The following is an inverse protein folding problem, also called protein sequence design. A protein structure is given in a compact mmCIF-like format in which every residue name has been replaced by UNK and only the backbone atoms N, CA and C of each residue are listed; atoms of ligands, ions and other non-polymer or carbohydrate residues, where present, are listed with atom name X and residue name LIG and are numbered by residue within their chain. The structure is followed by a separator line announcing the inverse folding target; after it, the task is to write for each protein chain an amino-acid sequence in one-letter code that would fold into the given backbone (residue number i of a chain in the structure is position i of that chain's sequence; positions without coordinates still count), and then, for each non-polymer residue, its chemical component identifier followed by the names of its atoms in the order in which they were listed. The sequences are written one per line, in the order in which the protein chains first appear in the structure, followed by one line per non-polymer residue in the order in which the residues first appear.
data_IF_457266212975
#
_entry.id   IF_457266212975
#
_cell.length_a   1.000
_cell.length_b   1.000
_cell.length_c   1.000
_cell.angle_alpha   90.00
_cell.angle_beta   90.00
_cell.angle_gamma   90.00
#
_symmetry.space_group_name_H-M   'P 1'
#
loop_
_entity.id
_entity.type
_entity.pdbx_description
1 polymer ?
#
# COMPACT_ATOMS: atom_id res chain seq x y z
N UNK A 1 9.21 24.21 1.71
CA UNK A 1 7.68 24.28 2.19
C UNK A 1 7.84 23.49 3.95
N UNK A 2 7.68 24.04 5.06
CA UNK A 2 7.77 23.61 6.21
C UNK A 2 6.67 22.93 6.61
N UNK A 3 6.69 21.87 6.71
CA UNK A 3 5.45 20.53 7.12
C UNK A 3 5.20 21.44 8.47
N UNK A 4 3.85 21.05 9.06
CA UNK A 4 3.20 21.47 10.60
C UNK A 4 3.86 20.69 11.59
N UNK A 5 4.58 21.49 12.23
CA UNK A 5 5.73 21.34 13.72
C UNK A 5 4.14 20.52 14.42
N UNK A 6 4.59 19.11 14.28
CA UNK A 6 3.88 17.98 15.18
C UNK A 6 4.08 18.35 16.68
N UNK A 7 3.62 18.90 17.69
CA UNK A 7 4.16 18.72 19.05
C UNK A 7 4.07 17.87 19.30
N UNK A 8 4.75 17.65 20.42
CA UNK A 8 4.74 15.98 21.32
C UNK A 8 3.40 16.47 22.06
N UNK A 9 2.58 15.52 22.18
CA UNK A 9 1.34 14.83 23.21
C UNK A 9 2.09 14.71 24.60
N UNK A 10 1.18 14.70 25.63
CA UNK A 10 1.58 15.15 27.22
C UNK A 10 1.51 13.64 27.46
N UNK A 11 2.29 12.63 28.32
CA UNK A 11 2.11 11.52 29.17
C UNK A 11 0.60 11.22 29.24
N UNK A 12 0.08 11.95 29.74
CA UNK A 12 -1.68 11.16 29.92
C UNK A 12 -2.09 11.71 29.41
N UNK A 13 -2.33 12.18 27.75
CA UNK A 13 -3.24 12.24 26.61
C UNK A 13 -2.40 11.31 26.13
N UNK A 14 -1.65 10.57 26.10
CA UNK A 14 -0.96 9.16 25.52
C UNK A 14 -1.82 7.95 25.90
N UNK A 15 -1.31 7.94 27.53
CA UNK A 15 -2.77 6.82 28.25
C UNK A 15 -3.95 7.18 28.01
N UNK A 16 -4.35 7.89 28.09
CA UNK A 16 -5.62 8.44 28.01
C UNK A 16 -6.34 7.87 26.93
N UNK A 17 -5.77 8.06 25.75
CA UNK A 17 -6.56 8.04 24.46
C UNK A 17 -6.22 6.38 23.98
N UNK A 18 -5.32 5.70 24.34
CA UNK A 18 -4.84 4.17 24.38
C UNK A 18 -6.12 3.41 25.38
N UNK A 19 -6.67 4.01 26.52
CA UNK A 19 -7.55 3.11 27.22
C UNK A 19 -8.94 3.41 26.56
N UNK A 20 -8.96 4.73 25.85
CA UNK A 20 -10.44 5.22 25.38
C UNK A 20 -10.56 4.25 24.13
N UNK A 21 -9.69 3.66 23.41
CA UNK A 21 -9.38 2.78 21.89
C UNK A 21 -9.73 1.16 22.23
N UNK A 22 -11.09 1.15 22.08
CA UNK A 22 -11.73 -0.61 21.94
C UNK A 22 -10.58 -1.21 21.65
N UNK A 23 -9.94 -1.35 20.32
CA UNK A 23 -9.23 -2.47 19.69
C UNK A 23 -7.95 -2.33 19.67
N UNK A 24 -7.54 -1.60 21.01
CA UNK A 24 -6.14 -1.27 21.28
C UNK A 24 -5.19 -1.46 19.84
N UNK A 25 -5.88 -0.83 18.61
CA UNK A 25 -4.98 -0.55 17.69
C UNK A 25 -4.93 1.08 17.29
N UNK A 26 -3.71 1.28 16.96
CA UNK A 26 -3.58 3.05 17.16
C UNK A 26 -2.87 3.40 15.70
N UNK A 27 -3.20 4.61 14.68
CA UNK A 27 -2.37 5.30 14.43
C UNK A 27 -1.49 5.99 15.31
N UNK A 28 -0.21 5.93 15.33
CA UNK A 28 1.22 6.24 15.67
C UNK A 28 1.83 6.66 14.95
N UNK A 29 2.10 8.09 15.15
CA UNK A 29 3.17 8.99 14.59
C UNK A 29 4.79 9.28 15.80
N UNK A 30 5.37 8.91 15.72
CA UNK A 30 6.78 8.64 16.60
C UNK A 30 8.03 9.06 16.06
N UNK A 31 8.80 9.95 16.74
CA UNK A 31 9.85 10.32 16.52
C UNK A 31 10.97 9.26 16.53
N UNK A 32 11.21 8.97 15.46
CA UNK A 32 12.37 7.36 15.50
C UNK A 32 13.76 8.28 15.92
N UNK A 33 14.24 9.59 15.36
CA UNK A 33 15.16 10.18 15.33
C UNK A 33 14.96 11.41 16.06
N UNK A 34 15.61 11.71 17.38
CA UNK A 34 15.79 13.33 17.76
C UNK A 34 17.45 13.60 18.13
N UNK A 35 17.79 14.78 17.50
CA UNK A 35 19.01 15.67 17.79
C UNK A 35 18.93 16.76 18.51
N UNK A 36 19.37 17.58 20.06
CA UNK A 36 19.29 18.19 20.91
C UNK A 36 17.73 18.82 21.14
N UNK A 37 16.78 17.07 21.18
CA UNK A 37 15.48 17.10 21.90
C UNK A 37 14.41 17.64 20.75
N UNK A 38 15.10 17.84 19.50
CA UNK A 38 13.87 18.40 18.30
C UNK A 38 13.99 16.39 17.92
N UNK A 39 12.85 16.30 17.22
CA UNK A 39 12.55 15.29 16.04
C UNK A 39 13.13 15.70 15.03
N UNK A 40 13.77 14.43 14.51
CA UNK A 40 14.55 15.11 13.45
C UNK A 40 13.74 13.75 12.24
N UNK A 41 13.64 12.70 12.45
CA UNK A 41 12.51 12.08 11.69
C UNK A 41 11.65 11.23 12.49
N UNK A 42 10.34 11.50 11.40
CA UNK A 42 9.55 10.55 12.53
C UNK A 42 8.54 9.89 11.49
N UNK A 43 8.41 8.57 12.38
CA UNK A 43 8.15 6.94 11.66
C UNK A 43 6.23 7.60 11.94
N UNK A 44 5.02 6.94 10.86
CA UNK A 44 4.01 6.73 11.09
C UNK A 44 3.18 5.38 10.83
N UNK A 45 2.68 4.89 12.02
CA UNK A 45 2.74 3.29 12.20
C UNK A 45 1.01 2.88 12.46
N UNK A 46 0.96 2.03 11.75
CA UNK A 46 -0.50 1.11 12.90
C UNK A 46 0.17 0.21 13.93
N UNK A 47 -0.60 0.44 15.34
CA UNK A 47 -0.03 -0.39 16.15
C UNK A 47 -0.67 -1.01 16.87
N UNK A 48 -0.29 -1.97 17.23
CA UNK A 48 -1.27 -2.65 18.41
C UNK A 48 -1.03 -2.96 19.50
N UNK A 49 -1.23 -2.16 20.12
CA UNK A 49 -0.77 -2.37 21.67
C UNK A 49 -0.82 -3.74 22.55
N UNK A 50 0.25 -4.58 22.89
CA UNK A 50 0.18 -5.37 23.84
C UNK A 50 0.42 -5.25 25.27
N UNK A 51 1.19 -3.95 25.84
CA UNK A 51 1.11 -3.39 27.15
C UNK A 51 1.73 -2.10 27.45
N UNK A 52 0.70 -1.85 28.05
CA UNK A 52 1.62 -0.28 29.14
C UNK A 52 1.79 -0.36 30.31
N UNK A 53 2.96 0.41 30.43
CA UNK A 53 4.19 0.29 31.16
C UNK A 53 3.56 1.86 32.19
N UNK A 54 2.58 1.79 32.45
CA UNK A 54 2.01 3.76 33.23
C UNK A 54 3.84 4.14 33.99
N UNK A 55 4.02 3.32 34.72
CA UNK A 55 5.06 3.72 35.90
C UNK A 55 6.60 4.43 35.30
N UNK A 56 7.01 3.95 33.98
CA UNK A 56 8.09 3.66 33.41
C UNK A 56 7.57 4.65 32.21
N UNK A 57 6.98 5.45 31.71
CA UNK A 57 6.32 6.16 30.50
C UNK A 57 7.06 5.17 28.95
N UNK A 58 6.31 4.14 29.00
CA UNK A 58 6.61 3.36 28.05
C UNK A 58 5.60 2.31 27.25
N UNK A 59 5.16 2.33 26.31
CA UNK A 59 4.15 1.54 25.69
C UNK A 59 4.67 0.17 24.97
N UNK A 60 4.14 -0.96 24.62
CA UNK A 60 4.79 -2.12 24.25
C UNK A 60 3.64 -2.39 22.88
N UNK A 61 4.05 -3.08 22.14
CA UNK A 61 3.01 -2.98 21.01
C UNK A 61 4.09 -3.62 19.68
N UNK A 62 2.99 -4.30 18.79
CA UNK A 62 3.37 -4.67 17.51
C UNK A 62 3.08 -3.86 16.03
N UNK A 63 3.45 -3.51 15.38
CA UNK A 63 3.51 -2.13 14.44
C UNK A 63 2.92 -3.54 13.35
N UNK A 64 1.61 -3.43 13.08
CA UNK A 64 0.78 -3.43 11.53
C UNK A 64 1.47 -3.62 10.20
N UNK A 65 1.42 -3.95 9.16
CA UNK A 65 1.74 -3.83 7.99
C UNK A 65 0.56 -4.54 7.25
N UNK A 66 -0.02 -4.56 6.31
CA UNK A 66 -1.43 -4.76 5.76
C UNK A 66 -2.51 -5.37 6.86
N UNK A 67 -2.51 -5.25 8.19
CA UNK A 67 -3.45 -5.94 9.27
C UNK A 67 -2.56 -6.79 9.80
N UNK A 68 -1.05 -7.38 9.22
CA UNK A 68 -0.50 -8.49 10.03
C UNK A 68 0.73 -8.06 10.93
N UNK A 69 1.02 -8.37 11.91
CA UNK A 69 1.63 -8.38 12.36
C UNK A 69 3.52 -8.25 11.88
N UNK A 70 3.97 -6.69 12.09
CA UNK A 70 5.20 -7.10 11.03
C UNK A 70 6.51 -6.89 12.45
N UNK A 71 6.55 -6.29 13.18
CA UNK A 71 7.74 -5.49 13.83
C UNK A 71 6.97 -5.66 15.23
N UNK A 72 8.06 -6.49 16.62
CA UNK A 72 7.69 -5.63 18.19
C UNK A 72 8.19 -4.73 18.03
N UNK A 73 7.74 -3.24 18.61
CA UNK A 73 8.38 -1.79 19.31
C UNK A 73 7.86 -1.68 20.80
N UNK A 74 8.85 -1.00 21.68
CA UNK A 74 8.54 -0.41 22.49
C UNK A 74 8.46 1.36 21.92
N UNK A 75 7.92 2.00 22.76
CA UNK A 75 7.67 3.45 22.15
C UNK A 75 7.50 3.91 24.27
N UNK A 76 8.58 5.12 24.10
CA UNK A 76 8.49 5.49 25.01
C UNK A 76 7.56 7.10 25.21
N UNK A 77 6.78 7.01 25.94
CA UNK A 77 5.87 8.37 25.77
C UNK A 77 5.98 9.83 25.00
N UNK A 78 6.89 10.43 25.36
CA UNK A 78 8.00 11.05 25.02
C UNK A 78 8.53 11.08 23.71
N UNK A 79 8.21 10.24 23.32
CA UNK A 79 8.60 10.06 21.49
C UNK A 79 7.57 10.16 20.75
N UNK A 80 6.12 9.86 21.45
CA UNK A 80 5.00 9.88 20.61
C UNK A 80 5.15 11.57 20.35
N UNK A 81 4.30 11.92 18.82
CA UNK A 81 4.23 13.01 18.35
C UNK A 81 2.48 12.74 17.79
N UNK A 82 2.09 11.95 17.86
CA UNK A 82 -0.11 11.72 17.56
C UNK A 82 0.33 10.82 17.73
N UNK A 83 -1.17 10.14 18.16
CA UNK A 83 -1.94 8.90 18.27
C UNK A 83 -3.49 9.42 18.18
N UNK A 84 -3.18 8.39 17.57
CA UNK A 84 -5.52 8.10 17.37
C UNK A 84 -5.77 6.62 16.99
N UNK A 85 -7.02 6.60 17.88
CA UNK A 85 -7.97 4.91 17.55
C UNK A 85 -7.68 4.64 16.05
N UNK A 86 -7.35 3.62 15.91
CA UNK A 86 -7.22 3.04 14.46
C UNK A 86 -8.76 3.08 14.36
N UNK A 87 -9.44 3.08 13.53
CA UNK A 87 -11.06 2.67 13.32
C UNK A 87 -10.80 2.19 12.08
N UNK A 88 -11.45 0.60 12.22
CA UNK A 88 -10.51 -0.11 11.11
C UNK A 88 -11.80 -0.12 9.72
N UNK A 89 -12.42 1.12 9.67
CA UNK A 89 -13.12 1.02 8.38
C UNK A 89 -12.78 1.91 7.38
N UNK A 90 -11.24 1.20 7.29
CA UNK A 90 -9.98 1.66 6.17
C UNK A 90 -8.93 0.90 6.14
N UNK A 91 -9.16 -0.34 5.57
CA UNK A 91 -7.50 -1.28 4.99
C UNK A 91 -7.25 0.19 3.90
N UNK A 92 -6.05 0.47 3.69
CA UNK A 92 -6.14 1.01 1.89
C UNK A 92 -6.70 0.57 1.35
N UNK A 93 -7.94 0.38 0.71
CA UNK A 93 -8.48 -0.31 -0.19
C UNK A 93 -7.27 -0.82 -1.34
N UNK A 94 -6.84 -2.08 -1.57
CA UNK A 94 -5.96 -1.96 -1.81
C UNK A 94 -6.40 -1.86 -3.50
N UNK A 95 -5.78 -0.50 -3.91
CA UNK A 95 -6.23 0.18 -5.61
C UNK A 95 -6.60 -0.74 -6.29
N UNK A 96 -7.68 -0.78 -6.69
CA UNK A 96 -8.87 -1.51 -7.79
C UNK A 96 -7.75 -1.47 -9.17
N UNK A 97 -7.53 -2.91 -9.96
CA UNK A 97 -6.55 -3.28 -11.08
C UNK A 97 -6.97 -2.09 -11.80
N UNK A 98 -8.01 -1.55 -11.80
CA UNK A 98 -8.24 -0.26 -12.71
C UNK A 98 -7.64 0.94 -12.49
N UNK A 99 -7.31 1.66 -11.11
CA UNK A 99 -6.86 2.31 -10.35
C UNK A 99 -5.37 2.15 -10.64
N UNK A 100 -4.85 0.62 -10.58
CA UNK A 100 -3.42 0.49 -10.90
C UNK A 100 -3.06 0.89 -12.34
N UNK A 101 -3.48 0.11 -13.46
CA UNK A 101 -3.54 0.66 -14.75
C UNK A 101 -3.61 2.50 -14.74
N UNK A 102 -4.72 2.82 -14.44
CA UNK A 102 -4.40 4.36 -14.61
C UNK A 102 -2.98 4.71 -13.81
N UNK A 103 -2.73 4.60 -12.99
CA UNK A 103 -1.67 5.28 -12.43
C UNK A 103 -0.29 4.63 -13.53
N UNK A 104 -0.09 3.96 -13.81
CA UNK A 104 1.12 3.05 -14.31
C UNK A 104 0.58 3.41 -16.06
N UNK A 105 -0.08 5.10 -16.66
CA UNK A 105 0.10 5.51 -17.89
C UNK A 105 -0.92 4.29 -18.93
N UNK A 106 -1.39 3.14 -18.26
CA UNK A 106 -1.93 2.16 -19.43
C UNK A 106 -0.71 1.01 -19.62
N UNK A 107 0.59 1.62 -19.50
CA UNK A 107 1.28 0.53 -19.77
C UNK A 107 2.05 0.08 -18.38
N UNK A 108 1.53 -1.53 -18.30
CA UNK A 108 1.24 -2.39 -17.28
C UNK A 108 2.18 -4.09 -17.48
N UNK A 109 2.44 -4.58 -16.93
CA UNK A 109 2.68 -6.14 -16.51
C UNK A 109 1.55 -6.44 -16.24
N UNK A 110 0.52 -7.71 -16.64
CA UNK A 110 -0.19 -8.46 -16.06
C UNK A 110 0.38 -9.77 -16.02
N UNK A 111 -0.12 -10.15 -14.90
CA UNK A 111 -0.23 -11.70 -14.53
C UNK A 111 -1.60 -11.83 -14.48
N UNK A 112 -2.24 -13.15 -15.29
CA UNK A 112 -3.43 -13.21 -15.64
C UNK A 112 -3.85 -14.85 -15.58
N UNK A 113 -4.10 -15.51 -14.56
CA UNK A 113 -4.58 -16.35 -14.56
C UNK A 113 -5.34 -17.23 -15.84
N UNK A 114 -4.62 -18.67 -16.38
CA UNK A 114 -4.74 -19.19 -17.69
C UNK A 114 -5.61 -20.66 -17.65
N UNK A 115 -5.59 -20.97 -15.91
CA UNK A 115 -6.39 -22.43 -15.67
C UNK A 115 -6.83 -22.38 -14.19
N UNK A 116 -7.93 -22.30 -14.01
CA UNK A 116 -8.67 -22.59 -12.71
C UNK A 116 -8.71 -23.39 -12.44
N UNK A 117 -8.66 -24.55 -11.29
CA UNK A 117 -8.90 -25.93 -11.24
C UNK A 117 -9.73 -25.81 -9.09
N UNK A 118 -10.68 -25.83 -9.02
CA UNK A 118 -11.27 -25.98 -7.98
C UNK A 118 -11.13 -24.68 -6.62
N UNK A 119 -11.84 -23.43 -7.59
CA UNK A 119 -11.30 -22.44 -7.57
C UNK A 119 -9.98 -21.62 -7.15
N UNK A 120 -9.15 -22.61 -7.61
CA UNK A 120 -7.80 -21.78 -7.11
C UNK A 120 -6.90 -21.37 -8.99
N UNK A 121 -6.35 -20.69 -8.69
CA UNK A 121 -5.71 -20.33 -10.05
C UNK A 121 -4.57 -21.56 -10.12
N UNK A 122 -4.73 -22.58 -11.19
CA UNK A 122 -3.60 -23.07 -10.95
C UNK A 122 -2.42 -22.75 -11.80
N UNK A 123 -2.67 -22.51 -13.12
CA UNK A 123 -1.19 -21.70 -14.29
C UNK A 123 -1.65 -19.93 -14.40
N UNK A 124 -1.23 -19.54 -14.81
CA UNK A 124 -0.62 -18.31 -14.91
C UNK A 124 0.17 -18.23 -15.93
N UNK A 125 0.06 -16.82 -16.43
CA UNK A 125 0.72 -16.10 -17.66
C UNK A 125 1.21 -14.65 -17.58
N UNK A 126 1.90 -14.47 -17.29
CA UNK A 126 2.86 -12.71 -17.49
C UNK A 126 3.24 -12.62 -18.61
N UNK A 127 2.81 -11.17 -18.78
CA UNK A 127 3.14 -10.13 -20.17
C UNK A 127 2.97 -8.84 -19.83
N UNK A 128 3.92 -8.27 -21.06
CA UNK A 128 3.61 -6.70 -21.02
C UNK A 128 2.49 -6.52 -21.60
N UNK A 129 1.88 -5.92 -21.08
CA UNK A 129 0.20 -5.47 -22.05
C UNK A 129 0.18 -3.30 -22.06
N UNK A 130 -0.30 -3.38 -23.54
CA UNK A 130 -0.79 -1.33 -23.40
C UNK A 130 -2.13 -1.31 -23.61
N UNK A 131 -2.63 -0.88 -22.27
CA UNK A 131 -4.36 -1.03 -21.84
C UNK A 131 -4.81 0.47 -22.97
N UNK A 132 -5.51 0.26 -23.87
CA UNK A 132 -6.31 1.14 -24.43
C UNK A 132 -7.30 1.68 -23.78
N UNK A 133 -7.98 0.71 -23.41
CA UNK A 133 -9.76 1.10 -22.85
C UNK A 133 -9.79 0.23 -21.56
N UNK A 134 -10.08 1.19 -20.49
CA UNK A 134 -11.11 0.39 -19.25
C UNK A 134 -12.33 0.42 -19.28
N UNK A 135 -12.99 -0.95 -19.16
CA UNK A 135 -14.60 -0.96 -19.19
C UNK A 135 -14.78 -1.30 -17.68
N UNK A 136 -14.94 -0.53 -17.11
CA UNK A 136 -15.17 -0.84 -15.31
C UNK A 136 -16.49 -1.37 -15.09
N UNK A 137 -17.80 -0.95 -15.56
CA UNK A 137 -18.70 -1.23 -15.81
C UNK A 137 -18.82 -2.89 -16.11
N UNK A 138 -18.30 -3.32 -17.34
CA UNK A 138 -17.58 -4.63 -17.90
C UNK A 138 -17.20 -5.70 -17.18
N UNK A 139 -15.86 -4.76 -15.99
CA UNK A 139 -14.99 -5.60 -15.43
C UNK A 139 -14.14 -5.87 -16.51
N UNK A 140 -13.63 -5.20 -17.29
CA UNK A 140 -12.94 -5.62 -18.98
C UNK A 140 -11.98 -4.43 -18.75
N UNK A 141 -10.80 -4.92 -19.28
CA UNK A 141 -9.44 -4.74 -19.38
C UNK A 141 -9.35 -4.83 -20.88
N UNK A 142 -9.01 -3.90 -21.95
CA UNK A 142 -9.42 -3.81 -23.15
C UNK A 142 -7.30 -3.45 -23.72
N UNK A 143 -6.83 -3.62 -25.00
CA UNK A 143 -5.73 -3.32 -25.03
C UNK A 143 -4.89 -4.26 -25.77
N UNK A 144 -3.64 -4.09 -26.05
CA UNK A 144 -2.16 -4.96 -26.83
C UNK A 144 -1.83 -5.61 -25.77
N UNK A 145 -1.67 -7.08 -26.07
CA UNK A 145 -0.41 -7.55 -25.25
C UNK A 145 0.75 -7.66 -26.42
N UNK A 146 2.02 -7.35 -25.95
CA UNK A 146 3.17 -7.26 -26.25
C UNK A 146 3.92 -8.71 -26.22
N UNK A 147 4.34 -9.25 -27.39
CA UNK A 147 5.06 -10.89 -27.63
C UNK A 147 5.96 -10.58 -27.37
N UNK A 148 6.55 -11.72 -27.32
CA UNK A 148 8.15 -11.97 -27.54
C UNK A 148 8.94 -11.43 -28.65
N UNK A 149 8.52 -11.76 -29.89
CA UNK A 149 9.20 -11.29 -30.59
C UNK A 149 8.41 -9.81 -31.42
N UNK A 150 7.88 -8.88 -30.51
CA UNK A 150 7.51 -7.60 -30.60
C UNK A 150 6.02 -7.59 -31.64
N UNK A 151 5.32 -8.31 -31.44
CA UNK A 151 4.18 -8.54 -32.42
C UNK A 151 3.39 -8.14 -31.01
N UNK A 152 2.22 -6.99 -31.80
CA UNK A 152 1.03 -6.32 -30.70
C UNK A 152 -0.02 -7.16 -31.03
N UNK A 153 -1.31 -7.51 -29.80
CA UNK A 153 -1.98 -8.73 -30.30
C UNK A 153 -2.88 -7.95 -29.65
N UNK A 154 -4.01 -7.64 -29.86
CA UNK A 154 -5.16 -7.14 -29.37
C UNK A 154 -6.11 -8.07 -28.75
N UNK A 155 -6.49 -7.88 -27.34
CA UNK A 155 -7.42 -9.09 -26.51
C UNK A 155 -8.10 -7.81 -25.30
N UNK A 156 -9.05 -8.83 -25.25
CA UNK A 156 -9.98 -7.72 -23.71
C UNK A 156 -9.64 -9.01 -22.81
N UNK A 157 -9.59 -8.52 -21.90
CA UNK A 157 -9.40 -9.15 -20.53
C UNK A 157 -10.00 -9.05 -19.50
N UNK A 158 -10.83 -9.99 -18.65
CA UNK A 158 -11.76 -9.80 -17.36
C UNK A 158 -10.77 -9.51 -16.32
N UNK A 159 -11.04 -8.56 -15.78
CA UNK A 159 -10.78 -8.37 -14.57
C UNK A 159 -10.56 -9.18 -13.11
N UNK A 160 -11.52 -10.55 -13.41
CA UNK A 160 -11.25 -11.20 -12.57
C UNK A 160 -10.08 -12.59 -12.77
N UNK A 161 -9.83 -12.56 -13.85
CA UNK A 161 -8.78 -13.71 -14.60
C UNK A 161 -7.49 -12.70 -14.38
N UNK A 162 -7.35 -11.38 -13.53
CA UNK A 162 -6.22 -10.97 -13.40
C UNK A 162 -5.61 -11.03 -11.60
N UNK A 163 -4.74 -11.68 -11.60
CA UNK A 163 -4.45 -11.65 -10.34
C UNK A 163 -3.28 -10.81 -10.07
N UNK A 164 -2.68 -10.18 -10.49
CA UNK A 164 -1.39 -9.06 -10.59
C UNK A 164 -1.06 -7.72 -11.69
N UNK A 165 -1.33 -6.88 -11.47
CA UNK A 165 -1.01 -5.49 -12.55
C UNK A 165 0.08 -4.94 -11.52
N UNK A 166 1.50 -4.38 -12.32
CA UNK A 166 2.57 -3.88 -11.86
C UNK A 166 3.23 -2.55 -13.26
N UNK A 167 3.42 -1.85 -12.97
CA UNK A 167 3.76 -0.56 -14.49
C UNK A 167 5.02 -1.55 -14.62
N UNK A 168 5.11 -0.93 -15.90
CA UNK A 168 6.16 -1.56 -16.28
C UNK A 168 7.45 -0.32 -16.06
N UNK A 169 8.72 -0.95 -16.03
CA UNK A 169 9.98 0.18 -15.58
C UNK A 169 10.04 1.24 -16.63
N UNK A 170 10.69 2.15 -17.00
CA UNK A 170 11.39 3.04 -17.82
C UNK A 170 12.17 2.20 -19.25
N UNK A 171 12.90 1.11 -18.20
CA UNK A 171 13.95 0.36 -19.31
C UNK A 171 12.78 -0.68 -19.84
N UNK A 172 11.94 -0.94 -19.98
CA UNK A 172 11.28 -1.96 -20.41
C UNK A 172 9.91 -1.23 -21.55
N UNK A 173 9.40 -0.03 -21.31
CA UNK A 173 9.09 0.93 -22.01
C UNK A 173 9.88 1.49 -23.16
N UNK A 174 10.82 2.00 -22.85
CA UNK A 174 11.77 2.14 -24.30
C UNK A 174 12.78 1.05 -24.89
N UNK A 175 12.26 -0.39 -23.99
CA UNK A 175 12.82 -1.73 -25.33
C UNK A 175 11.72 -2.35 -25.98
N UNK A 176 10.38 -1.25 -25.69
CA UNK A 176 9.39 -1.45 -26.23
C UNK A 176 8.85 -0.90 -27.93
N UNK A 177 9.10 -0.47 -28.94
CA UNK A 177 8.72 0.40 -29.98
C UNK A 177 7.03 0.79 -30.21
N UNK A 178 6.34 -0.27 -29.25
CA UNK A 178 4.99 0.19 -29.56
C UNK A 178 4.45 0.90 -28.37
N UNK A 179 5.61 0.99 -27.47
CA UNK A 179 5.18 2.27 -26.11
C UNK A 179 5.34 3.33 -26.71
N UNK A 180 5.74 4.08 -27.40
CA UNK A 180 5.76 5.07 -28.04
C UNK A 180 4.65 5.86 -28.17
N UNK A 181 3.12 5.23 -28.44
CA UNK A 181 1.85 6.27 -28.85
C UNK A 181 1.61 6.66 -27.33
N UNK A 182 1.32 8.15 -27.14
CA UNK A 182 1.00 8.62 -26.41
C UNK A 182 -0.61 8.90 -26.13
N UNK A 183 -1.18 7.81 -24.74
CA UNK A 183 -2.57 7.64 -24.02
C UNK A 183 -3.06 9.18 -24.41
N UNK A 184 -3.77 9.16 -25.05
CA UNK A 184 -5.05 10.39 -24.57
C UNK A 184 -6.41 10.08 -23.63
#
# INVERSE_FOLDING_TARGET
MLGPSLKFISEQDVFQTIEKCENKKLKVTYCSLSINGECITSKNVILKITKIHKNCGFIEGVVLKDNEPFEDIILKSSQILSLECFKENQKPEKPSIFEVIKNCNGMVRITQCTKFEKGACKDSRTFNFIVTQLDEKNKNVKGYRIRGNGQAEYMVIDSSMILKVECLTSREVLANPWMMFPFK
#
